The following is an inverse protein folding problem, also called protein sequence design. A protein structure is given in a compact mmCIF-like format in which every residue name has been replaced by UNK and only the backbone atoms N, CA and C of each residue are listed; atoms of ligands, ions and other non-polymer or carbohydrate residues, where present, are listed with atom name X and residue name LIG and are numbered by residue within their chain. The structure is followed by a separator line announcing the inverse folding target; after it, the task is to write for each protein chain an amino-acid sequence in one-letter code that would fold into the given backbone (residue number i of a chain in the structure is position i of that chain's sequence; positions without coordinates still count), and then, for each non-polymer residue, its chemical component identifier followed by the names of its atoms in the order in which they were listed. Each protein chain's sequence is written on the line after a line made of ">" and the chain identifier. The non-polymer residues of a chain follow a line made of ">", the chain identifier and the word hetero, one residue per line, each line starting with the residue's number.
data_IF_770361890551
#
_entry.id   IF_770361890551
#
_cell.length_a   1.000
_cell.length_b   1.000
_cell.length_c   1.000
_cell.angle_alpha   90.00
_cell.angle_beta   90.00
_cell.angle_gamma   90.00
#
_symmetry.space_group_name_H-M   'P 1'
#
loop_
_entity.id
_entity.type
_entity.pdbx_description
1 polymer ?
#
# COMPACT_ATOMS: atom_id res chain seq x y z
N UNK A 1 -31.37 35.29 -45.54
CA UNK A 1 -31.09 35.07 -43.85
C UNK A 1 -30.13 34.09 -44.13
N UNK A 2 -28.91 33.94 -43.70
CA UNK A 2 -27.73 33.28 -43.94
C UNK A 2 -27.11 33.25 -42.47
N UNK A 3 -27.12 31.78 -42.09
CA UNK A 3 -26.05 31.56 -40.45
C UNK A 3 -26.53 30.36 -40.41
N UNK A 4 -25.33 29.81 -40.19
CA UNK A 4 -24.83 28.87 -39.15
C UNK A 4 -25.14 27.41 -39.46
N UNK A 5 -24.01 27.21 -40.46
CA UNK A 5 -24.03 25.63 -40.65
C UNK A 5 -22.38 25.29 -40.41
N UNK A 6 -21.68 25.75 -39.42
CA UNK A 6 -20.27 25.42 -39.11
C UNK A 6 -20.51 25.21 -37.19
N UNK A 7 -20.61 23.76 -36.93
CA UNK A 7 -19.84 23.44 -35.75
C UNK A 7 -20.44 22.16 -35.01
N UNK A 8 -19.84 21.07 -35.90
CA UNK A 8 -19.51 19.57 -35.68
C UNK A 8 -18.10 19.20 -36.22
N UNK A 9 -17.13 19.77 -35.66
CA UNK A 9 -15.98 19.06 -35.68
C UNK A 9 -15.98 17.93 -35.02
N UNK A 10 -15.86 16.57 -35.23
CA UNK A 10 -16.02 15.08 -34.77
C UNK A 10 -14.23 15.46 -34.66
N UNK A 11 -14.40 15.81 -32.52
CA UNK A 11 -13.18 15.44 -32.46
C UNK A 11 -12.13 14.51 -32.83
N UNK A 12 -11.30 14.11 -33.39
CA UNK A 12 -10.31 13.35 -33.74
C UNK A 12 -10.28 12.53 -33.06
N UNK A 13 -9.83 11.13 -33.48
CA UNK A 13 -10.07 9.76 -33.53
C UNK A 13 -8.09 9.89 -32.79
N UNK A 14 -8.28 9.64 -31.62
CA UNK A 14 -6.64 9.27 -31.16
C UNK A 14 -5.98 8.59 -32.45
N UNK A 15 -4.80 9.10 -32.76
CA UNK A 15 -4.02 8.60 -33.75
C UNK A 15 -3.95 7.09 -33.24
N UNK A 16 -4.41 6.21 -34.65
CA UNK A 16 -3.70 4.81 -34.57
C UNK A 16 -2.33 4.67 -34.15
N UNK A 17 -1.20 5.41 -34.67
CA UNK A 17 0.23 5.82 -33.63
C UNK A 17 0.17 6.16 -32.52
N UNK A 18 -0.61 6.72 -32.13
CA UNK A 18 -0.69 7.30 -30.40
C UNK A 18 -1.83 5.88 -29.94
N UNK A 19 -2.58 5.58 -30.15
CA UNK A 19 -3.18 4.30 -29.32
C UNK A 19 -1.60 2.81 -29.30
N UNK A 20 -1.46 2.77 -30.61
CA UNK A 20 -0.52 1.61 -30.58
C UNK A 20 0.71 1.86 -29.67
N UNK A 21 1.49 3.36 -29.58
CA UNK A 21 2.40 3.48 -28.43
C UNK A 21 1.31 3.34 -27.20
N UNK A 22 0.42 4.07 -26.72
CA UNK A 22 -0.19 3.74 -25.61
C UNK A 22 -0.33 2.45 -25.27
N UNK A 23 -0.65 1.83 -26.00
CA UNK A 23 -0.67 0.12 -26.10
C UNK A 23 0.89 -0.44 -25.44
N UNK A 24 1.74 -0.04 -26.19
CA UNK A 24 3.37 -0.21 -25.88
C UNK A 24 3.50 0.28 -24.34
N UNK A 25 3.46 1.26 -24.01
CA UNK A 25 2.98 1.58 -22.78
C UNK A 25 2.36 1.19 -21.75
N UNK A 26 1.32 0.91 -21.98
CA UNK A 26 0.84 -0.07 -20.84
C UNK A 26 1.55 -1.41 -20.73
N UNK A 27 1.97 -2.13 -22.06
CA UNK A 27 2.57 -3.32 -22.11
C UNK A 27 3.91 -2.92 -21.24
N UNK A 28 4.59 -1.70 -21.27
CA UNK A 28 5.83 -1.78 -20.08
C UNK A 28 5.04 -1.73 -18.79
N UNK A 29 4.38 -1.59 -18.53
CA UNK A 29 4.07 -1.38 -16.93
C UNK A 29 4.13 -1.90 -16.25
N UNK A 30 4.20 -3.45 -16.57
CA UNK A 30 4.46 -4.92 -15.59
C UNK A 30 6.11 -4.36 -14.98
N UNK A 31 6.74 -4.45 -16.30
CA UNK A 31 7.97 -4.10 -16.71
C UNK A 31 8.62 -2.74 -15.39
N UNK A 32 7.81 -1.90 -15.70
CA UNK A 32 8.66 -0.80 -14.82
C UNK A 32 7.73 -1.09 -13.12
N UNK A 33 6.52 -1.89 -13.22
CA UNK A 33 6.09 -2.47 -11.63
C UNK A 33 7.26 -3.47 -11.03
N UNK A 34 7.75 -4.12 -11.82
CA UNK A 34 8.84 -5.03 -11.31
C UNK A 34 10.33 -4.12 -11.13
N UNK A 35 10.39 -3.34 -11.77
CA UNK A 35 11.84 -2.82 -11.43
C UNK A 35 11.34 -1.77 -10.10
N UNK A 36 9.87 -1.34 -10.15
CA UNK A 36 9.59 -0.17 -9.13
C UNK A 36 9.32 -1.53 -7.65
N UNK A 37 8.67 -2.25 -7.66
CA UNK A 37 9.02 -3.40 -7.00
C UNK A 37 10.63 -3.80 -6.46
N UNK A 38 11.63 -4.00 -7.24
CA UNK A 38 12.94 -4.10 -7.08
C UNK A 38 12.98 -2.95 -6.44
N UNK A 39 12.88 -2.14 -6.46
CA UNK A 39 13.82 -0.50 -6.04
C UNK A 39 13.34 -0.42 -4.99
N UNK A 40 11.59 -0.59 -4.48
CA UNK A 40 11.38 -1.00 -2.93
C UNK A 40 11.90 -1.79 -2.00
N UNK A 41 12.05 -2.83 -2.66
CA UNK A 41 12.87 -3.89 -2.19
C UNK A 41 14.49 -3.43 -1.25
N UNK A 42 15.38 -2.36 -2.56
CA UNK A 42 16.45 -1.96 -2.41
C UNK A 42 15.97 -0.75 -1.33
N UNK A 43 15.14 0.19 -1.37
CA UNK A 43 14.61 1.07 0.36
C UNK A 43 14.66 0.08 0.70
N UNK A 44 13.52 -0.73 1.41
CA UNK A 44 13.23 -1.15 2.62
C UNK A 44 14.72 -2.15 3.29
N UNK A 45 15.47 -2.58 1.99
CA UNK A 45 16.91 -3.06 2.83
C UNK A 45 17.39 -2.41 3.55
N UNK A 46 17.48 -1.16 2.92
CA UNK A 46 18.53 0.33 3.86
C UNK A 46 18.45 0.75 4.65
N UNK A 47 16.27 0.74 5.35
CA UNK A 47 16.05 1.37 6.41
C UNK A 47 15.96 0.09 7.29
N UNK A 48 15.75 -1.02 6.91
CA UNK A 48 15.72 -1.83 8.23
C UNK A 48 16.91 -2.41 9.11
N UNK A 49 18.37 -1.93 8.20
CA UNK A 49 19.41 -2.40 8.72
C UNK A 49 19.86 -1.30 10.18
N UNK A 50 19.26 0.08 10.01
CA UNK A 50 19.57 1.20 11.18
C UNK A 50 18.67 0.56 12.22
N UNK A 51 19.09 -0.48 13.04
CA UNK A 51 18.50 -0.76 14.54
C UNK A 51 19.60 -0.57 14.85
N UNK A 52 20.39 0.41 15.25
CA UNK A 52 21.22 1.01 16.06
C UNK A 52 21.48 -0.47 17.41
N UNK A 53 22.67 -0.95 17.54
CA UNK A 53 23.11 -1.50 18.33
C UNK A 53 23.66 -0.80 19.64
N UNK A 54 22.57 -0.74 20.80
CA UNK A 54 23.35 -0.24 22.14
C UNK A 54 24.83 -0.83 21.98
N UNK A 55 25.91 -0.59 22.64
CA UNK A 55 26.97 -0.41 22.88
C UNK A 55 27.47 -1.78 24.25
N UNK A 56 27.54 -2.42 24.39
CA UNK A 56 28.31 -3.43 25.60
C UNK A 56 28.02 -2.62 26.40
N UNK A 57 27.78 -2.11 27.63
CA UNK A 57 28.30 -1.40 28.87
C UNK A 57 29.21 -2.16 29.18
N UNK A 58 30.24 -0.96 30.03
CA UNK A 58 31.42 -1.47 30.17
C UNK A 58 30.74 -2.27 32.24
N UNK A 59 30.87 -3.48 32.28
CA UNK A 59 31.28 -3.99 33.66
C UNK A 59 31.99 -3.71 34.97
N UNK A 60 31.44 -3.00 36.18
CA UNK A 60 32.11 -2.55 37.06
C UNK A 60 33.38 -3.31 37.39
N UNK A 61 34.46 -2.03 37.68
CA UNK A 61 35.39 -2.43 38.43
C UNK A 61 36.16 -1.24 38.43
N UNK A 62 36.72 -0.60 39.74
CA UNK A 62 37.63 0.30 40.11
C UNK A 62 37.30 1.96 40.13
N UNK A 63 37.13 2.77 40.96
CA UNK A 63 36.95 4.04 41.20
C UNK A 63 37.81 4.89 41.42
N UNK A 64 39.47 4.05 41.36
CA UNK A 64 40.57 4.78 42.15
C UNK A 64 41.60 4.92 40.97
N UNK A 65 41.54 4.53 39.95
CA UNK A 65 42.70 4.65 39.17
C UNK A 65 42.49 6.59 37.85
N UNK A 66 41.81 7.00 38.38
CA UNK A 66 40.86 8.05 37.11
C UNK A 66 41.36 8.96 37.29
N UNK A 67 41.65 9.71 38.33
CA UNK A 67 42.44 10.87 39.19
C UNK A 67 43.98 11.19 38.83
N UNK A 68 45.11 10.00 38.69
CA UNK A 68 46.21 10.62 38.17
C UNK A 68 46.23 10.50 36.93
N UNK A 69 45.28 10.59 36.07
CA UNK A 69 45.49 10.75 34.53
C UNK A 69 45.47 12.65 34.16
N UNK A 70 44.52 13.07 34.94
CA UNK A 70 44.08 14.70 34.90
C UNK A 70 45.13 15.39 34.55
N UNK A 71 46.58 15.36 35.10
CA UNK A 71 47.66 16.27 35.27
C UNK A 71 48.92 16.33 33.44
N UNK A 72 48.63 15.45 33.15
CA UNK A 72 49.45 14.87 31.94
C UNK A 72 48.74 14.39 30.52
N UNK A 73 48.28 15.41 29.94
CA UNK A 73 48.50 16.14 28.24
C UNK A 73 47.87 17.28 27.51
N UNK A 74 48.54 17.93 26.74
CA UNK A 74 47.99 19.28 26.13
C UNK A 74 47.39 18.58 24.97
N UNK A 75 46.16 18.67 24.29
CA UNK A 75 45.38 18.56 23.13
C UNK A 75 43.96 18.55 22.99
N UNK A 76 43.66 19.17 23.81
CA UNK A 76 42.07 18.74 23.75
C UNK A 76 41.20 20.43 22.82
N UNK A 77 41.86 21.07 21.71
CA UNK A 77 41.62 21.92 20.92
C UNK A 77 41.25 22.08 19.47
N UNK A 78 41.20 20.74 18.93
CA UNK A 78 40.56 20.51 17.90
C UNK A 78 39.62 19.54 17.72
N UNK A 79 38.89 19.26 19.13
CA UNK A 79 37.88 18.38 18.48
C UNK A 79 36.15 18.98 18.90
N UNK A 80 36.00 20.35 18.99
CA UNK A 80 35.28 20.79 19.53
C UNK A 80 34.51 22.35 17.65
N UNK A 81 35.28 22.12 17.12
CA UNK A 81 34.93 22.48 15.86
C UNK A 81 33.85 21.43 14.11
N UNK A 82 33.62 20.58 14.96
CA UNK A 82 33.04 19.94 14.00
C UNK A 82 31.05 20.39 14.72
N UNK A 83 30.60 20.87 13.80
CA UNK A 83 29.08 21.21 13.86
C UNK A 83 28.32 20.17 13.68
N UNK A 84 27.33 19.73 14.85
CA UNK A 84 26.50 18.27 14.81
C UNK A 84 25.93 17.89 13.67
N UNK A 85 25.99 16.68 13.78
CA UNK A 85 25.34 16.24 12.61
C UNK A 85 23.69 16.77 12.55
N UNK A 86 22.84 17.82 11.48
CA UNK A 86 21.89 18.33 11.59
C UNK A 86 20.62 17.51 11.67
N UNK A 87 20.29 17.19 13.28
CA UNK A 87 19.10 16.38 12.88
C UNK A 87 17.96 16.66 12.12
N UNK A 88 17.78 18.09 11.54
CA UNK A 88 16.99 18.75 10.97
C UNK A 88 17.15 17.98 9.42
N UNK A 89 18.56 17.94 8.86
CA UNK A 89 18.71 16.90 7.19
C UNK A 89 18.05 15.57 7.62
N UNK A 90 18.51 15.13 8.72
CA UNK A 90 17.69 13.84 9.20
C UNK A 90 16.25 13.41 8.90
N UNK A 91 15.96 13.87 9.62
CA UNK A 91 14.16 14.33 9.08
C UNK A 91 13.76 14.96 7.99
N UNK A 92 14.20 15.70 7.24
CA UNK A 92 13.67 15.86 5.76
C UNK A 92 14.09 14.52 5.35
N UNK A 93 15.39 14.04 5.40
CA UNK A 93 15.45 12.76 4.20
C UNK A 93 14.52 11.38 4.84
N UNK A 94 14.05 11.39 6.25
CA UNK A 94 12.98 10.50 6.49
C UNK A 94 11.37 10.70 5.86
N UNK A 95 11.27 12.17 5.61
CA UNK A 95 10.44 12.39 5.49
C UNK A 95 10.46 12.45 3.70
N UNK A 96 11.17 12.93 3.07
CA UNK A 96 11.42 12.55 1.68
C UNK A 96 11.34 11.01 0.96
N UNK A 97 11.83 9.83 1.99
CA UNK A 97 11.93 8.72 1.73
C UNK A 97 10.44 7.87 2.32
N UNK A 98 9.57 8.78 3.09
CA UNK A 98 8.17 8.44 3.10
C UNK A 98 7.32 8.39 1.89
N UNK A 99 7.64 9.77 1.60
CA UNK A 99 6.69 10.34 0.50
C UNK A 99 7.39 9.80 -1.27
N UNK A 100 8.28 9.34 -0.86
CA UNK A 100 8.69 8.55 -1.59
C UNK A 100 8.11 7.12 -1.90
N UNK A 101 7.93 6.27 -1.11
CA UNK A 101 7.56 5.26 -0.72
C UNK A 101 6.00 5.72 -0.89
N UNK A 102 5.01 6.21 -0.56
CA UNK A 102 3.83 7.05 -1.10
C UNK A 102 3.52 6.70 -2.52
N UNK A 103 4.23 7.45 -3.28
CA UNK A 103 4.20 7.40 -4.54
C UNK A 103 4.41 6.44 -5.66
N UNK A 104 5.52 6.10 -5.09
CA UNK A 104 5.66 4.47 -5.45
C UNK A 104 4.66 3.43 -5.30
N UNK A 105 4.57 3.09 -3.67
CA UNK A 105 2.56 2.06 -3.40
C UNK A 105 1.67 3.23 -3.91
N UNK A 106 1.64 3.82 -4.33
CA UNK A 106 0.31 4.25 -5.55
C UNK A 106 0.23 4.24 -6.74
N UNK A 107 1.41 4.60 -7.16
CA UNK A 107 1.69 3.89 -8.85
C UNK A 107 1.87 2.44 -8.81
N UNK A 108 2.12 1.73 -8.04
CA UNK A 108 1.91 0.30 -7.88
C UNK A 108 0.39 -0.02 -7.87
N UNK A 109 -0.56 0.68 -6.68
CA UNK A 109 -1.81 0.28 -6.72
C UNK A 109 -2.79 0.86 -8.24
N UNK A 110 -2.58 1.53 -8.66
CA UNK A 110 -3.18 1.85 -10.15
C UNK A 110 -2.55 0.96 -10.87
N UNK A 111 -1.56 0.30 -10.76
CA UNK A 111 -1.56 -0.63 -11.93
C UNK A 111 -2.75 -2.11 -11.38
N UNK A 112 -3.14 -2.41 -10.53
CA UNK A 112 -4.38 -3.32 -10.37
C UNK A 112 -5.65 -2.97 -11.23
N UNK A 113 -5.58 -1.63 -11.75
CA UNK A 113 -6.85 -1.03 -12.35
C UNK A 113 -6.91 -1.69 -13.91
N UNK A 114 -5.98 -1.89 -14.38
CA UNK A 114 -5.15 -2.67 -15.87
C UNK A 114 -6.15 -3.63 -15.82
N UNK A 115 -6.73 -3.94 -17.02
CA UNK A 115 -8.02 -4.85 -18.02
C UNK A 115 -6.99 -6.35 -17.22
N UNK A 116 -5.47 -6.52 -17.66
CA UNK A 116 -4.91 -7.49 -17.99
C UNK A 116 -4.97 -8.54 -16.46
N UNK A 117 -5.50 -9.33 -16.89
CA UNK A 117 -5.55 -10.15 -15.81
C UNK A 117 -4.10 -11.54 -15.49
N UNK A 118 -2.92 -11.27 -16.72
CA UNK A 118 -1.93 -11.58 -15.63
C UNK A 118 -1.23 -10.61 -15.41
N UNK A 119 -1.34 -9.26 -15.30
CA UNK A 119 -0.17 -8.54 -15.01
C UNK A 119 -1.27 -7.78 -13.19
N UNK A 120 -2.38 -8.17 -13.69
CA UNK A 120 -3.32 -7.95 -12.44
C UNK A 120 -3.05 -9.38 -11.31
N UNK A 121 -2.72 -10.56 -11.75
CA UNK A 121 -1.93 -11.83 -10.89
C UNK A 121 -0.83 -11.30 -10.47
N UNK A 122 0.07 -11.04 -11.02
CA UNK A 122 1.50 -10.68 -11.00
C UNK A 122 1.97 -9.66 -9.67
N UNK A 123 0.87 -8.56 -10.03
CA UNK A 123 0.82 -7.14 -8.80
C UNK A 123 0.21 -8.49 -7.57
N UNK A 124 -0.32 -8.92 -7.70
CA UNK A 124 -1.34 -9.89 -6.63
C UNK A 124 -0.31 -10.81 -5.67
N UNK A 125 0.48 -11.20 -6.56
CA UNK A 125 1.71 -12.42 -6.29
C UNK A 125 2.97 -11.19 -5.49
N UNK A 126 3.59 -9.81 -6.24
CA UNK A 126 4.19 -9.27 -5.26
C UNK A 126 4.08 -8.82 -4.38
N UNK A 127 2.61 -8.37 -4.23
CA UNK A 127 2.36 -7.43 -3.16
C UNK A 127 2.19 -8.75 -1.86
N UNK A 128 1.91 -9.88 -2.02
CA UNK A 128 1.69 -10.97 -1.01
C UNK A 128 3.23 -11.23 -0.75
N UNK A 129 4.24 -11.08 -1.84
CA UNK A 129 5.00 -11.54 -1.44
C UNK A 129 6.13 -10.25 -0.51
N UNK A 130 5.58 -9.15 -0.72
CA UNK A 130 6.34 -7.94 0.10
C UNK A 130 5.79 -7.71 0.94
N UNK A 131 4.39 -8.55 1.42
CA UNK A 131 3.87 -8.67 2.95
C UNK A 131 4.44 -10.00 3.31
N UNK A 132 5.08 -11.22 2.85
CA UNK A 132 5.55 -12.43 3.67
C UNK A 132 6.76 -12.03 3.95
N UNK A 133 7.60 -10.94 3.38
CA UNK A 133 8.87 -11.23 3.20
C UNK A 133 8.96 -9.63 4.34
N UNK A 134 8.50 -8.62 4.29
CA UNK A 134 8.66 -7.81 4.80
C UNK A 134 7.79 -6.89 5.91
N UNK A 135 6.59 -7.82 6.03
CA UNK A 135 5.28 -7.58 6.81
C UNK A 135 4.97 -5.87 6.45
N UNK A 136 4.83 -5.98 5.20
CA UNK A 136 3.76 -4.84 4.36
C UNK A 136 3.16 -4.19 5.00
N UNK A 137 1.75 -5.13 5.35
CA UNK A 137 0.02 -5.04 5.51
C UNK A 137 0.63 -4.58 7.47
N UNK A 138 1.57 -5.24 8.05
CA UNK A 138 1.65 -4.74 10.01
C UNK A 138 2.26 -3.26 9.82
N UNK A 139 3.05 -2.41 8.88
CA UNK A 139 3.61 -1.85 9.07
C UNK A 139 2.64 -0.22 8.53
N UNK A 140 2.84 0.57 9.88
CA UNK A 140 2.20 1.90 9.73
C UNK A 140 1.27 2.59 9.09
N UNK A 141 2.54 3.12 8.43
CA UNK A 141 2.07 3.86 7.35
C UNK A 141 1.27 3.22 5.83
N UNK A 142 1.73 1.96 5.66
CA UNK A 142 0.73 1.32 4.92
C UNK A 142 -0.46 0.74 5.47
N UNK A 143 -0.29 0.31 6.60
CA UNK A 143 -1.66 -0.29 7.12
C UNK A 143 -2.78 0.95 7.04
N UNK A 144 -2.88 2.14 7.66
CA UNK A 144 -3.37 3.49 8.19
C UNK A 144 -3.84 4.13 6.58
N UNK A 145 -3.12 4.20 5.55
CA UNK A 145 -3.34 5.16 4.48
C UNK A 145 -3.47 4.06 3.41
N UNK A 146 -3.15 3.00 3.32
CA UNK A 146 -3.21 2.34 1.58
C UNK A 146 -3.44 1.19 1.82
N UNK A 147 -3.88 0.08 3.18
CA UNK A 147 -4.43 -0.91 2.88
C UNK A 147 -5.68 -0.47 3.34
N UNK A 148 -6.67 0.05 3.04
CA UNK A 148 -7.94 0.20 3.11
C UNK A 148 -8.09 0.61 1.94
N UNK A 149 -7.47 0.94 0.87
CA UNK A 149 -7.77 1.26 -0.60
C UNK A 149 -7.28 -0.05 -1.16
N UNK A 150 -6.62 -0.91 -0.73
CA UNK A 150 -5.73 -1.85 -1.81
C UNK A 150 -7.04 -2.82 -1.65
N UNK A 151 -7.58 -2.95 0.27
CA UNK A 151 -8.96 -4.09 0.41
C UNK A 151 -10.30 -3.53 -0.72
N UNK A 152 -10.14 -2.00 -0.70
CA UNK A 152 -11.49 -1.85 -1.30
C UNK A 152 -11.68 -2.12 -2.52
N UNK A 153 -9.86 -1.63 -3.36
CA UNK A 153 -10.16 -2.29 -5.09
C UNK A 153 -10.26 -3.57 -5.53
N UNK A 154 -9.78 -4.86 -4.41
CA UNK A 154 -10.44 -6.09 -4.17
C UNK A 154 -11.27 -6.26 -4.25
N UNK A 155 -11.94 -5.65 -3.16
CA UNK A 155 -13.53 -5.74 -3.10
C UNK A 155 -14.39 -5.59 -3.73
N UNK A 156 -13.86 -4.55 -4.69
CA UNK A 156 -14.62 -3.82 -6.47
C UNK A 156 -14.16 -4.79 -7.56
N UNK A 157 -13.14 -5.51 -7.37
CA UNK A 157 -12.97 -6.61 -8.32
C UNK A 157 -13.40 -7.59 -8.53
N UNK A 158 -13.78 -8.05 -7.14
CA UNK A 158 -15.02 -9.36 -6.84
C UNK A 158 -16.60 -9.10 -7.31
N UNK A 159 -16.69 -8.01 -6.61
CA UNK A 159 -18.52 -7.52 -7.09
C UNK A 159 -18.59 -7.76 -8.51
N UNK A 160 -17.30 -6.24 -9.48
CA UNK A 160 -17.41 -6.23 -10.68
C UNK A 160 -17.26 -7.25 -11.65
N UNK A 161 -16.84 -8.49 -11.08
CA UNK A 161 -16.10 -10.01 -11.70
C UNK A 161 -15.53 -9.50 -12.70
N UNK A 162 -14.76 -8.49 -12.63
CA UNK A 162 -13.56 -8.13 -13.65
C UNK A 162 -12.43 -9.22 -14.29
N UNK A 163 -12.09 -10.14 -12.67
CA UNK A 163 -10.85 -11.02 -12.62
C UNK A 163 -11.63 -11.97 -11.90
N UNK A 164 -12.67 -12.90 -12.15
CA UNK A 164 -13.31 -13.56 -11.50
C UNK A 164 -12.89 -15.26 -11.55
N UNK A 165 -11.45 -15.22 -12.65
CA UNK A 165 -10.89 -16.23 -12.28
C UNK A 165 -9.45 -16.36 -10.85
N UNK A 166 -9.67 -15.22 -10.45
CA UNK A 166 -8.88 -15.14 -9.69
C UNK A 166 -9.23 -14.71 -7.86
N UNK A 167 -10.40 -15.43 -8.09
CA UNK A 167 -11.44 -14.70 -6.99
C UNK A 167 -11.27 -15.64 -5.71
N UNK A 168 -10.21 -16.55 -5.25
CA UNK A 168 -9.48 -17.35 -4.52
C UNK A 168 -9.02 -16.70 -4.00
N UNK A 169 -7.07 -16.17 -4.97
CA UNK A 169 -6.22 -15.85 -4.52
C UNK A 169 -6.82 -14.40 -4.25
N UNK A 170 -7.78 -13.63 -4.41
CA UNK A 170 -7.85 -12.28 -4.42
C UNK A 170 -8.74 -12.31 -2.95
N UNK A 171 -9.61 -13.44 -2.25
CA UNK A 171 -10.11 -13.40 -1.26
C UNK A 171 -8.92 -13.61 0.05
N UNK A 172 -8.00 -14.30 -0.67
CA UNK A 172 -7.08 -14.76 0.47
C UNK A 172 -6.21 -13.80 0.61
N UNK A 173 -6.31 -12.34 -0.23
CA UNK A 173 -5.22 -11.17 0.10
C UNK A 173 -6.06 -10.18 0.40
N UNK A 174 -7.36 -10.42 0.72
CA UNK A 174 -8.08 -9.28 1.50
C UNK A 174 -8.34 -10.04 2.56
N UNK A 175 -8.27 -11.33 3.07
CA UNK A 175 -8.10 -11.89 4.56
C UNK A 175 -6.98 -11.56 5.12
N UNK A 176 -5.60 -11.76 4.63
CA UNK A 176 -3.95 -11.26 4.61
C UNK A 176 -3.87 -9.72 5.40
N UNK A 177 -5.08 -9.02 4.44
CA UNK A 177 -4.87 -7.66 5.28
C UNK A 177 -6.34 -7.08 6.33
N UNK A 178 -7.24 -7.74 6.38
CA UNK A 178 -8.03 -8.01 7.23
C UNK A 178 -7.45 -8.53 8.88
N UNK A 179 -7.07 -9.94 8.61
CA UNK A 179 -6.20 -10.28 9.72
C UNK A 179 -4.87 -9.65 10.80
N UNK A 180 -4.38 -8.48 9.80
CA UNK A 180 -3.64 -7.26 10.83
C UNK A 180 -4.44 -6.90 11.83
N UNK A 181 -5.44 -6.44 11.85
CA UNK A 181 -6.34 -5.89 12.55
C UNK A 181 -8.29 -6.47 12.46
N UNK A 182 -8.70 -6.95 12.59
CA UNK A 182 -9.61 -7.71 12.18
C UNK A 182 -10.53 -6.87 12.92
N UNK A 183 -10.06 -5.83 14.41
CA UNK A 183 -11.18 -4.80 14.99
C UNK A 183 -11.76 -3.92 13.90
N UNK A 184 -10.82 -3.26 13.52
CA UNK A 184 -10.29 -2.05 12.44
C UNK A 184 -11.22 -2.91 11.53
N UNK A 185 -11.30 -3.69 10.97
CA UNK A 185 -11.47 -4.30 9.59
C UNK A 185 -13.74 -4.12 9.84
N UNK A 186 -13.80 -4.82 10.96
CA UNK A 186 -14.70 -4.98 11.25
C UNK A 186 -15.60 -3.68 11.60
N UNK A 187 -14.79 -3.34 12.48
CA UNK A 187 -15.98 -1.67 12.73
C UNK A 187 -15.94 -0.75 11.97
N UNK A 188 -14.79 -0.34 11.80
CA UNK A 188 -14.23 1.10 11.16
C UNK A 188 -14.48 0.75 9.63
N UNK A 189 -13.47 -0.18 8.56
CA UNK A 189 -13.48 -0.25 7.08
C UNK A 189 -15.15 -1.25 6.59
N UNK A 190 -15.36 -2.03 7.43
CA UNK A 190 -16.33 -2.72 6.63
C UNK A 190 -17.85 -2.00 6.32
N UNK A 191 -18.12 -1.15 7.66
CA UNK A 191 -19.56 0.42 8.06
C UNK A 191 -18.93 1.29 6.65
N UNK A 192 -17.63 2.21 6.28
CA UNK A 192 -17.40 2.83 5.81
C UNK A 192 -17.60 2.39 4.03
N UNK A 193 -16.97 1.25 4.12
CA UNK A 193 -16.97 0.87 2.63
C UNK A 193 -18.69 0.13 2.10
N UNK A 194 -19.22 -0.32 2.51
CA UNK A 194 -20.95 -0.65 2.47
C UNK A 194 -21.33 1.42 2.60
N UNK A 195 -21.25 1.91 3.16
CA UNK A 195 -21.73 3.38 3.18
C UNK A 195 -21.32 4.22 1.42
N UNK A 196 -20.09 3.59 1.39
CA UNK A 196 -19.44 4.04 -0.33
C UNK A 196 -20.31 3.62 -1.51
N UNK A 197 -20.83 2.68 -1.19
CA UNK A 197 -21.43 1.48 -1.94
C UNK A 197 -22.16 2.33 -2.78
N UNK A 198 -22.07 2.60 -4.38
CA UNK A 198 -23.42 3.16 -4.63
C UNK A 198 -24.36 1.89 -5.57
N UNK A 199 -25.33 2.71 -5.94
CA UNK A 199 -26.87 1.99 -6.15
C UNK A 199 -27.79 1.40 -5.11
N UNK A 200 -27.09 1.09 -3.98
CA UNK A 200 -27.82 0.79 -2.62
C UNK A 200 -28.42 2.28 -1.92
N UNK A 201 -30.08 1.86 -1.38
CA UNK A 201 -30.44 2.51 -0.03
C UNK A 201 -30.04 2.40 1.25
N UNK A 202 -30.18 2.98 2.20
CA UNK A 202 -29.24 3.31 3.59
C UNK A 202 -29.82 1.35 4.16
N UNK A 203 -31.34 0.93 4.04
CA UNK A 203 -31.89 0.08 4.33
C UNK A 203 -31.32 -0.95 3.97
N UNK A 204 -30.82 -1.35 2.82
CA UNK A 204 -29.66 -2.37 2.25
C UNK A 204 -28.70 -2.76 2.62
N UNK A 205 -27.72 -1.16 2.51
CA UNK A 205 -26.65 -0.88 2.89
C UNK A 205 -26.75 -1.73 4.85
N UNK A 206 -27.56 -1.51 5.49
CA UNK A 206 -27.71 -2.16 6.59
C UNK A 206 -28.05 -3.70 7.23
N UNK A 207 -29.00 -3.61 5.91
CA UNK A 207 -29.41 -5.63 6.11
C UNK A 207 -27.94 -6.38 5.77
N UNK A 208 -26.97 -5.37 4.83
CA UNK A 208 -25.49 -6.62 4.22
C UNK A 208 -24.49 -6.36 5.69
N UNK A 209 -24.81 -4.91 6.27
CA UNK A 209 -23.86 -5.06 7.61
C UNK A 209 -24.47 -5.88 8.87
N UNK A 210 -25.44 -6.01 8.72
CA UNK A 210 -26.22 -6.97 9.82
C UNK A 210 -25.64 -8.59 9.53
N UNK A 211 -25.47 -8.74 8.29
CA UNK A 211 -25.60 -10.33 8.01
C UNK A 211 -24.44 -10.24 7.36
N UNK A 212 -23.36 -9.63 7.39
CA UNK A 212 -21.82 -9.70 7.36
C UNK A 212 -21.57 -10.66 8.74
N UNK A 213 -20.89 -11.92 8.46
CA UNK A 213 -20.32 -12.60 9.77
C UNK A 213 -18.88 -12.41 10.15
N UNK A 214 -18.85 -12.11 11.18
CA UNK A 214 -17.08 -11.70 11.81
C UNK A 214 -16.38 -13.03 12.12
N UNK A 215 -16.08 -13.38 11.00
CA UNK A 215 -15.44 -14.66 11.22
C UNK A 215 -13.94 -14.47 11.17
N UNK A 216 -12.92 -15.06 12.01
CA UNK A 216 -11.36 -14.37 12.07
C UNK A 216 -10.58 -16.00 11.33
N UNK A 217 -11.42 -16.84 10.97
CA UNK A 217 -10.54 -18.20 9.71
C UNK A 217 -10.47 -17.51 8.78
N UNK A 218 -9.25 -17.95 7.91
CA UNK A 218 -9.59 -17.80 6.43
C UNK A 218 -11.00 -18.53 5.75
N UNK A 219 -11.19 -20.12 5.85
CA UNK A 219 -12.51 -20.43 5.00
C UNK A 219 -13.51 -19.79 5.05
N UNK A 220 -13.81 -19.17 6.59
CA UNK A 220 -15.03 -18.95 7.19
C UNK A 220 -15.10 -17.69 6.60
N UNK A 221 -13.96 -16.40 6.82
CA UNK A 221 -14.07 -15.29 6.36
C UNK A 221 -14.30 -15.30 4.99
N UNK A 222 -13.50 -15.78 4.42
CA UNK A 222 -13.47 -15.54 2.34
C UNK A 222 -14.67 -15.78 2.23
N UNK A 223 -15.43 -17.34 3.03
CA UNK A 223 -17.15 -17.49 2.30
C UNK A 223 -18.08 -16.45 2.99
N UNK A 224 -17.69 -16.00 4.00
CA UNK A 224 -18.88 -14.43 4.19
C UNK A 224 -18.22 -13.16 3.23
N UNK A 225 -17.05 -12.94 2.81
CA UNK A 225 -16.73 -12.24 1.56
C UNK A 225 -17.33 -12.54 0.55
N UNK A 226 -17.78 -13.83 -0.18
CA UNK A 226 -18.34 -14.20 -1.06
C UNK A 226 -19.19 -13.89 -1.27
N UNK A 227 -20.34 -14.06 0.19
CA UNK A 227 -21.89 -14.02 0.40
C UNK A 227 -22.32 -12.72 0.27
N UNK A 228 -21.10 -11.62 0.82
CA UNK A 228 -21.50 -10.15 0.82
C UNK A 228 -21.12 -9.76 -0.55
N UNK A 229 -19.80 -10.12 -1.15
CA UNK A 229 -20.16 -9.56 -2.37
C UNK A 229 -21.46 -10.11 -3.53
N UNK A 230 -21.69 -11.43 -3.38
CA UNK A 230 -23.06 -11.89 -4.54
C UNK A 230 -24.36 -11.05 -3.37
N UNK A 231 -24.67 -10.77 -2.36
CA UNK A 231 -25.60 -9.97 -1.86
C UNK A 231 -26.08 -8.67 -2.35
N UNK A 232 -24.79 -8.14 -2.64
CA UNK A 232 -24.06 -6.29 -3.09
C UNK A 232 -24.44 -6.66 -4.27
N UNK A 233 -24.04 -7.44 -5.13
CA UNK A 233 -24.38 -7.46 -6.72
C UNK A 233 -25.95 -7.73 -7.08
N UNK A 234 -26.54 -8.59 -6.03
CA UNK A 234 -27.52 -8.99 -6.26
C UNK A 234 -28.73 -7.37 -6.60
N UNK A 235 -28.62 -6.60 -4.99
CA UNK A 235 -28.86 -5.70 -4.49
C UNK A 235 -28.70 -4.56 -5.67
N UNK A 236 -27.70 -4.31 -6.82
CA UNK A 236 -27.64 -3.68 -8.00
C UNK A 236 -28.19 -3.48 -9.01
N UNK A 237 -28.73 -5.13 -9.04
CA UNK A 237 -29.23 -5.69 -10.44
C UNK A 237 -30.99 -5.31 -10.18
N UNK A 238 -31.54 -5.01 -9.38
CA UNK A 238 -32.98 -5.08 -8.69
C UNK A 238 -33.07 -3.20 -8.86
#
# INVERSE_FOLDING_TARGET
>A
KTASEELACPREDLSVARKEELRKLLEQVPTALSLLTGLLESIWDKHSITAATPPPSPTASDADDLLSNLIHTPNMTKQLNQPPPSLEAESERVCADQAQFIVVMQAFGQSFLQPDIHIFRQNLGYLETLNSKHKLYDKQLFRSVMLPQFVSVLLQVLIHKSHDLLQEEIGIAVYNMASVDFSTFFSSFLPEFLTGCQGLDTSQKSVLARNFKMERDLPSFTQSVHRLVNDLRYYRLC
#
